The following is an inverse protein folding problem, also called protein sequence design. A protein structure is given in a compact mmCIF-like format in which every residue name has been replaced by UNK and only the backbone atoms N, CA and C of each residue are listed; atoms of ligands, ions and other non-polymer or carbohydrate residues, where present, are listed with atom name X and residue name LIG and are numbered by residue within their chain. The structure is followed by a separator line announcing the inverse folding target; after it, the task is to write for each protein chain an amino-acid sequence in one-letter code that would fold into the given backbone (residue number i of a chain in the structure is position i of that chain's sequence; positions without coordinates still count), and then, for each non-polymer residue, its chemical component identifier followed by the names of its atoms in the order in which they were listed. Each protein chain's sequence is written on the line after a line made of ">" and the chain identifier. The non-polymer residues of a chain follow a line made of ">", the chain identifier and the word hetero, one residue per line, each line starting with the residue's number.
data_IF_699364308869
#
_entry.id   IF_699364308869
#
_cell.length_a   1.000
_cell.length_b   1.000
_cell.length_c   1.000
_cell.angle_alpha   90.00
_cell.angle_beta   90.00
_cell.angle_gamma   90.00
#
_symmetry.space_group_name_H-M   'P 1'
#
loop_
_entity.id
_entity.type
_entity.pdbx_description
1 polymer ?
#
# COMPACT_ATOMS: atom_id res chain seq x y z
N UNK A 1 9.47 3.43 3.69
CA UNK A 1 9.54 3.86 2.36
C UNK A 1 8.47 3.77 1.54
N UNK A 2 7.56 4.56 0.27
CA UNK A 2 6.76 3.89 -0.38
C UNK A 2 6.75 3.25 -1.40
N UNK A 3 6.50 2.30 -1.62
CA UNK A 3 6.43 1.13 -2.73
C UNK A 3 5.84 0.97 -3.85
N UNK A 4 5.04 1.27 -4.77
CA UNK A 4 4.18 1.00 -6.26
C UNK A 4 4.56 -0.28 -6.58
N UNK A 5 3.67 -1.02 -6.90
CA UNK A 5 3.15 -1.96 -7.82
C UNK A 5 3.70 -1.36 -9.08
N UNK A 6 3.68 -2.42 -10.40
CA UNK A 6 3.93 -2.41 -11.61
C UNK A 6 2.51 -1.94 -12.40
N UNK A 7 1.74 -2.63 -11.54
CA UNK A 7 0.04 -2.37 -11.96
C UNK A 7 -0.74 -1.11 -11.87
N UNK A 8 0.00 -0.26 -11.34
CA UNK A 8 -0.22 1.08 -10.96
C UNK A 8 -0.17 2.15 -12.38
N UNK A 9 -0.85 3.05 -12.41
CA UNK A 9 -0.99 3.42 -13.92
C UNK A 9 -0.19 4.61 -13.97
N UNK A 10 0.61 4.83 -14.68
CA UNK A 10 1.80 5.44 -15.13
C UNK A 10 1.21 7.00 -14.65
N UNK A 11 0.24 7.48 -15.67
CA UNK A 11 -0.48 8.91 -15.00
C UNK A 11 -0.78 9.13 -13.69
N UNK A 12 -1.26 8.17 -12.69
CA UNK A 12 -1.46 8.08 -11.47
C UNK A 12 -0.17 8.41 -10.73
N UNK A 13 1.25 7.71 -10.97
CA UNK A 13 2.59 7.37 -10.29
C UNK A 13 3.33 9.49 -11.13
N UNK A 14 3.16 9.74 -12.20
CA UNK A 14 3.07 11.34 -12.38
C UNK A 14 2.13 11.53 -11.48
N UNK A 15 0.96 11.74 -11.16
CA UNK A 15 0.25 12.92 -10.54
C UNK A 15 0.91 12.41 -8.96
N UNK A 16 1.92 11.51 -8.19
CA UNK A 16 2.01 11.78 -6.91
C UNK A 16 2.89 12.29 -7.10
N UNK A 17 4.14 12.17 -8.15
CA UNK A 17 5.11 12.81 -8.29
C UNK A 17 4.71 14.52 -8.33
N UNK A 18 4.00 14.82 -8.98
CA UNK A 18 3.56 16.49 -8.74
C UNK A 18 3.11 16.54 -7.73
N UNK A 19 2.36 15.85 -6.79
CA UNK A 19 2.17 16.50 -5.08
C UNK A 19 3.53 15.93 -4.40
N UNK A 20 4.75 15.69 -4.77
CA UNK A 20 5.70 15.39 -4.34
C UNK A 20 5.88 14.23 -3.32
N UNK A 21 5.22 13.57 -3.28
CA UNK A 21 4.76 11.91 -2.91
C UNK A 21 5.67 11.44 -3.55
N UNK A 22 7.29 11.36 -2.69
CA UNK A 22 8.58 9.80 -3.17
C UNK A 22 7.93 8.58 -2.99
N UNK A 23 8.32 7.82 -4.27
CA UNK A 23 7.99 6.77 -3.99
C UNK A 23 8.96 5.20 -4.72
N UNK A 24 8.98 4.27 -5.10
CA UNK A 24 9.97 3.70 -5.85
C UNK A 24 8.76 2.45 -6.60
N UNK A 25 9.42 2.17 -7.31
CA UNK A 25 8.34 1.52 -8.41
C UNK A 25 8.62 -0.10 -8.44
N UNK A 26 8.14 -1.01 -8.58
CA UNK A 26 8.77 -2.19 -8.98
C UNK A 26 8.62 -2.30 -10.57
N UNK A 27 9.93 -3.10 -11.06
CA UNK A 27 10.02 -2.98 -12.03
C UNK A 27 10.89 -2.30 -12.44
N UNK A 28 10.82 -0.68 -12.15
CA UNK A 28 11.39 0.16 -13.09
C UNK A 28 12.66 0.68 -12.02
N UNK A 29 12.37 0.56 -10.19
CA UNK A 29 13.55 0.83 -9.64
C UNK A 29 13.56 0.30 -8.68
N UNK A 30 12.91 -1.06 -8.31
CA UNK A 30 12.98 -2.12 -7.20
C UNK A 30 12.81 -3.72 -8.01
N UNK A 31 13.61 -4.54 -8.55
CA UNK A 31 14.03 -5.79 -8.74
C UNK A 31 14.12 -5.62 -10.50
N UNK A 32 14.36 -7.02 -10.77
CA UNK A 32 14.35 -6.79 -12.82
C UNK A 32 12.89 -6.82 -13.24
N UNK A 33 12.18 -6.51 -14.34
CA UNK A 33 11.27 -6.48 -14.87
C UNK A 33 10.61 -7.67 -14.77
N UNK A 34 9.30 -8.11 -14.17
CA UNK A 34 8.73 -9.70 -14.39
C UNK A 34 9.45 -10.38 -12.79
N UNK A 35 9.31 -9.41 -11.69
CA UNK A 35 9.70 -10.13 -10.58
C UNK A 35 8.02 -10.80 -9.96
N UNK A 36 8.12 -11.96 -10.22
CA UNK A 36 6.56 -12.68 -10.00
C UNK A 36 6.44 -12.62 -8.46
N UNK A 37 5.29 -12.56 -8.51
CA UNK A 37 4.54 -12.12 -7.04
C UNK A 37 5.28 -13.37 -5.79
N UNK A 38 5.86 -14.53 -6.15
CA UNK A 38 6.69 -15.05 -4.78
C UNK A 38 7.67 -14.51 -4.75
N UNK A 39 8.41 -13.53 -5.32
CA UNK A 39 9.12 -13.03 -4.86
C UNK A 39 9.57 -11.45 -4.27
N UNK A 40 8.16 -10.86 -3.93
CA UNK A 40 7.47 -9.53 -3.39
C UNK A 40 8.04 -10.03 -2.10
N UNK A 41 7.22 -10.61 -1.31
CA UNK A 41 7.17 -10.78 -0.18
C UNK A 41 8.91 -11.01 0.50
N UNK A 42 9.62 -11.75 0.01
CA UNK A 42 10.95 -11.87 0.53
C UNK A 42 11.53 -10.23 -0.25
N UNK A 43 11.82 -9.89 -1.11
CA UNK A 43 11.93 -8.35 -1.69
C UNK A 43 11.37 -7.13 -0.61
N UNK A 44 10.06 -7.60 0.38
CA UNK A 44 9.43 -6.29 1.26
C UNK A 44 10.20 -6.44 2.39
N UNK A 45 10.59 -7.62 2.92
CA UNK A 45 11.63 -8.33 3.75
C UNK A 45 13.12 -7.38 3.90
N UNK A 46 13.25 -7.65 2.90
CA UNK A 46 15.16 -6.91 2.75
C UNK A 46 14.72 -5.08 2.47
N UNK A 47 13.50 -4.29 2.45
CA UNK A 47 13.70 -2.74 2.36
C UNK A 47 13.70 -2.62 4.39
N UNK A 48 14.04 -1.10 3.83
CA UNK A 48 13.71 -0.80 5.61
C UNK A 48 11.91 0.03 5.44
N UNK A 49 11.29 -1.30 6.27
CA UNK A 49 10.28 -0.89 6.39
C UNK A 49 8.93 0.14 5.08
N UNK A 50 8.79 -0.58 4.11
CA UNK A 50 8.02 -0.57 2.74
C UNK A 50 6.80 -0.30 3.30
N UNK A 51 6.12 0.47 2.96
CA UNK A 51 4.89 0.73 2.45
C UNK A 51 4.28 0.59 0.67
N UNK A 52 3.59 -0.66 0.85
CA UNK A 52 3.51 -2.05 -0.57
C UNK A 52 2.44 -1.23 -0.53
N UNK A 53 2.50 -0.32 -2.31
CA UNK A 53 0.81 0.17 -2.74
C UNK A 53 0.59 -1.26 -3.78
N UNK A 54 -0.73 -1.76 -3.76
CA UNK A 54 -0.80 -2.35 -4.94
C UNK A 54 -2.49 -2.12 -5.74
N UNK A 55 -3.00 -2.53 -7.02
CA UNK A 55 -4.31 -2.81 -7.32
C UNK A 55 -4.42 -4.40 -7.14
N UNK A 56 -3.85 -5.05 -6.85
CA UNK A 56 -4.20 -6.45 -6.47
C UNK A 56 -4.39 -7.03 -5.63
N UNK A 57 -5.83 -7.92 -5.42
CA UNK A 57 -6.74 -8.06 -4.29
C UNK A 57 -5.77 -9.73 -3.73
N UNK A 58 -4.85 -9.91 -3.75
CA UNK A 58 -4.63 -11.43 -3.55
C UNK A 58 -3.99 -10.74 -2.24
N UNK A 59 -2.73 -9.66 -2.53
CA UNK A 59 -2.42 -9.45 -1.04
C UNK A 59 -3.18 -8.76 0.12
N UNK A 60 -4.72 -8.76 -0.12
CA UNK A 60 -5.64 -8.41 0.90
C UNK A 60 -5.34 -9.61 1.90
N UNK A 61 -4.86 -10.04 2.71
CA UNK A 61 -4.84 -11.32 3.50
C UNK A 61 -4.16 -11.15 4.65
N UNK A 62 -4.89 -11.76 6.06
CA UNK A 62 -4.26 -11.82 7.15
C UNK A 62 -2.98 -12.19 7.21
N UNK A 63 -2.60 -13.10 6.67
CA UNK A 63 -1.03 -14.36 6.79
C UNK A 63 -0.44 -13.77 6.36
N UNK A 64 -0.83 -12.50 5.57
CA UNK A 64 0.68 -11.80 4.93
C UNK A 64 0.64 -10.58 5.88
N UNK A 65 0.56 -9.98 7.06
CA UNK A 65 0.48 -9.35 8.12
C UNK A 65 1.88 -9.33 8.96
N UNK A 66 2.82 -8.17 8.81
CA UNK A 66 4.39 -8.33 9.19
C UNK A 66 4.49 -7.29 9.45
N UNK A 67 5.42 -7.34 10.94
CA UNK A 67 5.96 -6.00 11.30
C UNK A 67 7.17 -5.27 10.63
N UNK A 68 7.92 -6.30 9.67
CA UNK A 68 8.87 -5.34 8.81
C UNK A 68 8.01 -4.37 7.70
N UNK A 69 6.89 -4.55 7.30
CA UNK A 69 6.37 -3.71 5.96
C UNK A 69 4.94 -3.52 6.38
N UNK A 70 4.61 -2.62 5.26
CA UNK A 70 2.84 -2.36 5.56
C UNK A 70 2.36 -2.84 3.98
N UNK A 71 1.43 -3.97 3.74
CA UNK A 71 0.71 -4.02 2.36
C UNK A 71 -0.59 -3.19 1.90
N UNK A 72 -0.81 -2.58 1.44
CA UNK A 72 -1.66 -1.63 0.52
C UNK A 72 -2.54 -2.01 -0.53
N UNK A 73 -3.57 -3.28 -0.70
CA UNK A 73 -4.67 -3.00 -1.61
C UNK A 73 -5.35 -2.27 -1.66
N UNK A 74 -5.38 -1.41 -3.29
CA UNK A 74 -6.50 0.03 -3.50
C UNK A 74 -7.55 -0.65 -4.07
N UNK A 75 -8.57 -1.11 -3.46
CA UNK A 75 -9.64 -1.03 -3.78
C UNK A 75 -10.62 -0.25 -4.01
N UNK A 76 -10.05 0.59 -5.50
CA UNK A 76 -10.48 1.46 -6.06
C UNK A 76 -10.11 1.48 -7.94
N UNK A 77 -10.73 2.16 -8.39
CA UNK A 77 -10.61 2.10 -9.72
C UNK A 77 -9.07 2.55 -9.57
N UNK A 78 -8.37 1.81 -10.68
CA UNK A 78 -6.98 2.66 -10.69
C UNK A 78 -6.56 4.00 -11.14
N UNK A 79 -7.86 4.52 -11.77
CA UNK A 79 -7.27 6.38 -12.10
C UNK A 79 -7.78 6.72 -11.10
N UNK A 80 -8.13 6.52 -9.63
CA UNK A 80 -8.33 6.91 -8.65
C UNK A 80 -7.12 6.88 -7.50
N UNK A 81 -6.61 6.21 -7.82
CA UNK A 81 -5.46 5.22 -7.09
C UNK A 81 -4.27 6.74 -6.15
N UNK A 82 -3.91 7.32 -7.27
CA UNK A 82 -2.95 8.49 -6.62
C UNK A 82 -3.67 9.71 -5.44
N UNK A 83 -4.90 9.54 -5.76
CA UNK A 83 -5.85 10.42 -4.80
C UNK A 83 -5.54 9.39 -3.28
N UNK A 84 -6.45 8.21 -3.75
CA UNK A 84 -7.06 7.37 -2.20
C UNK A 84 -5.32 7.26 -1.61
N UNK A 85 -4.22 6.96 -2.21
CA UNK A 85 -3.16 6.65 -1.42
C UNK A 85 -2.57 8.44 -0.83
N UNK A 86 -2.88 8.91 -1.66
CA UNK A 86 -2.52 10.41 -0.40
C UNK A 86 -3.31 10.90 0.41
N UNK A 87 -4.89 10.23 0.37
CA UNK A 87 -5.76 10.43 1.85
C UNK A 87 -5.59 9.54 2.36
N UNK A 88 -4.75 7.75 2.01
CA UNK A 88 -3.65 7.57 3.21
C UNK A 88 -3.15 7.50 3.84
N UNK A 89 -2.39 8.41 3.21
CA UNK A 89 -0.75 9.13 4.00
C UNK A 89 -1.42 9.94 5.03
N UNK A 90 -2.61 10.92 4.99
CA UNK A 90 -3.23 11.62 5.63
C UNK A 90 -4.06 11.26 6.89
N UNK A 91 -4.62 10.19 6.79
CA UNK A 91 -5.17 9.36 7.51
C UNK A 91 -4.82 9.83 8.66
N UNK A 92 -5.15 10.15 10.28
CA UNK A 92 -5.01 10.54 11.51
C UNK A 92 -4.43 8.92 11.91
N UNK A 93 -4.55 8.20 11.81
CA UNK A 93 -4.06 6.53 12.01
C UNK A 93 -3.54 5.57 10.89
N UNK A 94 -2.57 6.53 10.23
CA UNK A 94 -1.26 6.16 9.21
C UNK A 94 -0.76 7.05 8.43
N UNK A 95 -0.91 8.22 9.12
CA UNK A 95 0.16 9.37 8.63
C UNK A 95 1.57 9.09 8.41
N UNK A 96 2.17 8.51 10.23
CA UNK A 96 3.22 7.93 10.27
C UNK A 96 3.43 6.77 9.39
N UNK A 97 4.78 6.22 8.98
CA UNK A 97 5.64 5.25 8.65
C UNK A 97 5.46 3.90 10.03
N UNK A 98 5.49 4.73 11.12
CA UNK A 98 5.35 3.47 12.41
C UNK A 98 3.68 3.44 12.50
N UNK A 99 2.79 3.79 12.39
CA UNK A 99 1.42 3.42 12.59
C UNK A 99 0.81 2.36 11.39
N UNK A 100 1.45 2.94 9.99
CA UNK A 100 1.51 2.04 8.99
C UNK A 100 2.03 0.19 9.25
N UNK A 101 3.35 -0.15 10.02
CA UNK A 101 3.86 -0.98 10.09
C UNK A 101 3.05 -2.12 10.87
N UNK A 102 3.29 -3.63 10.04
CA UNK A 102 2.68 -4.45 10.41
C UNK A 102 1.26 -4.80 10.01
N UNK A 103 0.86 -3.63 9.33
CA UNK A 103 -0.95 -3.88 8.34
C UNK A 103 -1.07 -4.61 7.09
N UNK A 104 -1.52 -4.99 6.64
CA UNK A 104 -2.44 -5.17 5.72
C UNK A 104 -3.63 -4.34 5.00
N UNK A 105 -3.29 -3.58 4.33
CA UNK A 105 -4.83 -2.24 4.81
C UNK A 105 -5.78 -2.51 3.08
N UNK A 106 -6.95 -2.26 3.23
CA UNK A 106 -7.44 -2.15 2.19
C UNK A 106 -8.39 -0.81 2.17
N UNK A 107 -7.80 -0.23 1.20
CA UNK A 107 -8.30 1.22 0.67
C UNK A 107 -9.30 1.23 0.01
N UNK A 108 -10.34 1.40 0.22
CA UNK A 108 -11.46 1.95 -0.74
C UNK A 108 -12.39 3.01 -0.62
N UNK A 109 -13.21 3.09 -1.76
CA UNK A 109 -14.07 4.34 -1.58
C UNK A 109 -14.82 4.92 -0.06
N UNK A 110 -15.22 4.12 0.50
CA UNK A 110 -16.06 4.07 1.75
C UNK A 110 -15.18 4.47 2.60
N UNK A 111 -13.96 3.80 3.06
CA UNK A 111 -13.56 3.88 3.98
C UNK A 111 -11.96 2.98 3.90
N UNK A 112 -11.33 2.44 5.15
CA UNK A 112 -10.55 1.31 4.77
C UNK A 112 -10.94 0.55 5.82
N UNK A 113 -10.07 -0.52 5.66
CA UNK A 113 -10.43 -2.19 6.10
C UNK A 113 -8.67 -2.62 6.63
N UNK A 114 -8.37 -2.83 8.12
CA UNK A 114 -7.16 -3.22 8.24
C UNK A 114 -6.54 -4.43 9.12
N UNK A 115 -6.06 -5.41 7.94
CA UNK A 115 -5.49 -6.36 9.58
C UNK A 115 -4.95 -6.35 10.25
N UNK A 116 -4.61 -6.80 11.45
CA UNK A 116 -3.46 -6.82 12.21
C UNK A 116 -3.02 -8.26 12.62
N UNK A 117 -1.69 -8.45 12.85
CA UNK A 117 -1.20 -9.86 13.09
C UNK A 117 -2.36 -10.13 14.02
N UNK A 118 -2.49 -11.88 14.26
CA UNK A 118 -3.24 -12.37 15.64
C UNK A 118 -4.77 -12.13 15.66
N UNK A 119 -5.12 -11.10 14.91
CA UNK A 119 -6.65 -10.63 14.78
C UNK A 119 -7.82 -11.88 14.15
N UNK A 120 -8.34 -11.75 14.28
CA UNK A 120 -9.43 -13.03 13.83
C UNK A 120 -10.54 -11.97 12.53
N UNK A 121 -10.74 -10.97 12.84
CA UNK A 121 -11.13 -9.95 11.86
C UNK A 121 -10.81 -9.01 11.83
N UNK A 122 -11.07 -8.24 10.41
CA UNK A 122 -10.08 -6.87 10.14
C UNK A 122 -11.14 -6.23 10.87
N UNK A 123 -10.31 -4.69 10.85
CA UNK A 123 -10.93 -3.39 11.75
C UNK A 123 -11.48 -2.66 10.55
N UNK A 124 -12.61 -2.00 10.10
CA UNK A 124 -13.12 -0.98 9.43
C UNK A 124 -13.10 0.30 10.35
N UNK A 125 -12.68 1.50 9.51
CA UNK A 125 -12.50 2.74 10.00
C UNK A 125 -13.19 3.55 8.50
N UNK A 126 -13.80 4.68 8.80
CA UNK A 126 -14.32 5.32 7.84
C UNK A 126 -13.51 6.77 7.47
N UNK A 127 -13.52 7.07 6.71
CA UNK A 127 -12.18 8.17 6.30
C UNK A 127 -12.85 9.34 7.20
N UNK A 128 -11.60 10.19 7.49
CA UNK A 128 -11.82 11.34 8.46
C UNK A 128 -12.88 12.26 7.68
N UNK A 129 -13.59 12.69 8.47
CA UNK A 129 -14.26 13.92 8.10
C UNK A 129 -13.32 15.36 7.77
N UNK A 130 -13.64 16.07 6.47
CA UNK A 130 -12.55 16.92 6.07
C UNK A 130 -12.47 18.06 7.04
#
# INVERSE_FOLDING_TARGET
>A
MLVLDENLPAGQRLLLRSWRIRFRAIGEELGDTGTKDENLIPLLHRLPQPTFVTLDRDFYRPELAHEGYCLVWLDVRGREAASFIRRLLRHPDFDTKAKRMGLVLRVGTEGLSCWRPGQPKPQDMPWPTP
#
